data_IF_270821938143
#
_entry.id   IF_270821938143
#
_cell.length_a   1.000
_cell.length_b   1.000
_cell.length_c   1.000
_cell.angle_alpha   90.00
_cell.angle_beta   90.00
_cell.angle_gamma   90.00
#
_symmetry.space_group_name_H-M   'P 1'
#
loop_
_entity.id
_entity.type
_entity.pdbx_description
1 polymer ?
#
# COMPACT_ATOMS: atom_id res chain seq x y z
N UNK A 1 -44.96 -13.17 31.04
CA UNK A 1 -45.35 -11.69 30.28
C UNK A 1 -43.84 -11.52 29.35
N UNK A 2 -43.35 -11.95 28.26
CA UNK A 2 -42.47 -12.16 27.58
C UNK A 2 -42.53 -10.37 26.39
N UNK A 3 -41.52 -10.07 26.87
CA UNK A 3 -41.11 -8.54 25.84
C UNK A 3 -40.29 -8.95 24.93
N UNK A 4 -40.95 -9.10 24.21
CA UNK A 4 -40.03 -9.52 22.40
C UNK A 4 -39.46 -8.33 22.26
N UNK A 5 -38.27 -7.78 22.23
CA UNK A 5 -37.57 -6.52 21.46
C UNK A 5 -37.12 -7.40 19.96
N UNK A 6 -38.01 -5.94 18.76
CA UNK A 6 -37.45 -6.67 17.66
C UNK A 6 -36.73 -6.36 16.75
N UNK A 7 -35.72 -7.14 16.30
CA UNK A 7 -35.15 -7.58 15.61
C UNK A 7 -34.73 -6.67 14.52
N UNK A 8 -34.16 -5.61 14.36
CA UNK A 8 -33.76 -4.57 13.40
C UNK A 8 -33.56 -4.90 12.16
N UNK A 9 -33.90 -5.86 11.06
CA UNK A 9 -33.93 -5.68 10.01
C UNK A 9 -32.59 -5.18 9.11
N UNK A 10 -31.99 -6.23 8.40
CA UNK A 10 -30.82 -5.11 7.50
C UNK A 10 -30.96 -4.48 6.53
N UNK A 11 -30.43 -3.34 6.66
CA UNK A 11 -30.70 -1.96 5.43
C UNK A 11 -30.24 -2.64 4.32
N UNK A 12 -30.95 -3.56 3.52
CA UNK A 12 -30.17 -3.70 2.27
C UNK A 12 -29.98 -2.38 1.49
N UNK A 13 -28.99 -1.71 1.53
CA UNK A 13 -28.62 -0.91 0.47
C UNK A 13 -28.37 -1.36 -0.98
N UNK A 14 -29.31 -1.42 -2.01
CA UNK A 14 -28.86 -1.87 -3.37
C UNK A 14 -28.10 -0.79 -3.99
N UNK A 15 -26.61 -0.94 -3.34
CA UNK A 15 -25.78 -0.42 -4.65
C UNK A 15 -25.34 -0.98 -5.93
N UNK A 16 -25.83 -1.80 -6.45
CA UNK A 16 -25.36 -2.40 -8.11
C UNK A 16 -26.51 -1.69 -8.76
N UNK A 17 -25.66 -0.58 -9.68
CA UNK A 17 -26.26 0.00 -10.47
C UNK A 17 -24.97 0.21 -11.34
N UNK A 18 -24.60 -1.20 -12.52
CA UNK A 18 -23.68 -1.21 -14.14
C UNK A 18 -22.26 -0.74 -12.99
N UNK A 19 -21.65 -1.71 -12.28
CA UNK A 19 -19.82 -1.14 -12.10
C UNK A 19 -19.89 -2.32 -13.13
N UNK A 20 -19.21 -1.82 -14.42
CA UNK A 20 -17.57 -2.46 -15.60
C UNK A 20 -16.74 -2.27 -14.38
N UNK A 21 -16.39 -3.21 -14.06
CA UNK A 21 -15.44 -4.57 -12.98
C UNK A 21 -14.30 -3.66 -13.68
N UNK A 22 -13.35 -2.65 -13.70
CA UNK A 22 -12.16 -2.59 -13.83
C UNK A 22 -11.23 -4.22 -13.48
N UNK A 23 -10.24 -4.65 -14.75
CA UNK A 23 -10.07 -5.84 -14.64
C UNK A 23 -8.18 -5.15 -14.35
N UNK A 24 -8.06 -4.20 -12.83
CA UNK A 24 -7.37 -3.26 -12.75
C UNK A 24 -6.79 -3.92 -11.62
N UNK A 25 -5.95 -4.95 -11.20
CA UNK A 25 -5.11 -5.01 -9.80
C UNK A 25 -4.36 -3.75 -9.09
N UNK A 26 -4.56 -3.96 -7.97
CA UNK A 26 -4.18 -3.23 -7.08
C UNK A 26 -2.76 -2.59 -7.53
N UNK A 27 -1.72 -3.33 -8.24
CA UNK A 27 -0.39 -2.96 -8.53
C UNK A 27 -0.62 -1.98 -9.71
N UNK A 28 -1.18 -2.84 -10.66
CA UNK A 28 -1.63 -2.09 -12.27
C UNK A 28 -2.29 -0.50 -11.69
N UNK A 29 -3.58 -0.76 -10.80
CA UNK A 29 -4.03 0.83 -10.18
C UNK A 29 -2.69 1.79 -9.22
N UNK A 30 -2.20 1.05 -8.95
CA UNK A 30 -0.73 2.19 -7.74
C UNK A 30 -0.39 2.89 -9.26
N UNK A 31 0.62 1.45 -9.85
CA UNK A 31 1.39 2.60 -11.35
C UNK A 31 0.67 3.46 -12.12
N UNK A 32 -0.87 3.42 -12.55
CA UNK A 32 -1.52 4.11 -13.18
C UNK A 32 -1.42 5.53 -12.33
N UNK A 33 -1.48 5.39 -10.77
CA UNK A 33 -1.80 6.27 -9.68
C UNK A 33 -0.88 7.46 -10.16
N UNK A 34 0.84 6.64 -9.77
CA UNK A 34 2.08 7.41 -9.81
C UNK A 34 1.73 8.07 -11.17
N UNK A 35 1.47 7.67 -12.61
CA UNK A 35 1.74 8.34 -13.92
C UNK A 35 0.61 9.52 -14.12
N UNK A 36 0.29 9.78 -13.26
CA UNK A 36 -0.88 11.17 -13.28
C UNK A 36 -0.04 11.97 -12.55
N UNK A 37 0.85 11.97 -12.37
CA UNK A 37 2.47 13.29 -12.31
C UNK A 37 3.11 13.28 -13.57
N UNK A 38 3.28 12.43 -14.61
CA UNK A 38 4.09 12.46 -15.81
C UNK A 38 4.63 11.10 -15.98
N UNK A 39 5.06 11.04 -17.34
CA UNK A 39 5.82 9.81 -17.62
C UNK A 39 7.09 9.41 -16.76
N UNK A 40 6.96 8.42 -16.80
CA UNK A 40 8.09 7.61 -16.22
C UNK A 40 8.39 6.39 -16.46
N UNK A 41 9.29 5.71 -16.67
CA UNK A 41 10.33 4.41 -16.62
C UNK A 41 9.83 3.66 -15.27
N UNK A 42 10.01 2.36 -15.66
CA UNK A 42 9.60 1.32 -14.45
C UNK A 42 10.50 1.91 -13.71
N UNK A 43 11.79 2.02 -13.70
CA UNK A 43 12.82 2.14 -12.70
C UNK A 43 12.07 3.28 -11.85
N UNK A 44 11.78 4.77 -11.66
CA UNK A 44 11.17 5.59 -11.69
C UNK A 44 10.30 5.48 -11.14
N UNK A 45 9.29 4.45 -11.67
CA UNK A 45 7.51 3.67 -10.96
C UNK A 45 8.59 3.15 -9.89
N UNK A 46 9.50 2.37 -9.99
CA UNK A 46 9.95 1.39 -8.50
C UNK A 46 10.25 2.53 -7.61
N UNK A 47 10.89 3.25 -7.89
CA UNK A 47 11.56 4.51 -6.95
C UNK A 47 10.40 5.45 -6.36
N UNK A 48 9.60 5.68 -7.12
CA UNK A 48 8.18 6.55 -6.66
C UNK A 48 7.22 5.82 -5.68
N UNK A 49 7.17 4.09 -6.20
CA UNK A 49 6.10 3.66 -5.23
C UNK A 49 6.88 3.58 -4.33
N UNK A 50 8.29 2.89 -4.32
CA UNK A 50 8.91 2.78 -2.39
C UNK A 50 8.77 3.91 -1.93
N UNK A 51 9.36 5.64 -2.25
CA UNK A 51 8.86 7.01 -1.60
C UNK A 51 7.77 6.91 -1.10
N UNK A 52 6.26 6.95 -2.14
CA UNK A 52 5.31 7.35 -1.46
C UNK A 52 4.24 6.55 -0.68
N UNK A 53 4.64 4.55 -1.05
CA UNK A 53 3.36 3.52 -0.75
C UNK A 53 4.54 2.52 0.76
N UNK A 54 5.54 3.10 0.50
CA UNK A 54 6.26 2.26 1.84
C UNK A 54 6.14 2.81 3.37
N UNK A 55 5.51 2.33 4.53
CA UNK A 55 5.10 0.62 4.54
C UNK A 55 4.38 0.00 4.20
N UNK A 56 3.16 0.33 3.83
CA UNK A 56 1.95 -0.10 3.78
C UNK A 56 1.76 -0.81 2.46
N UNK A 57 2.75 -0.25 1.07
CA UNK A 57 2.15 -0.74 0.23
C UNK A 57 3.80 -1.42 -0.82
N UNK A 58 4.45 -2.35 -0.89
CA UNK A 58 5.39 -2.41 -1.68
C UNK A 58 5.29 -2.84 -2.78
N UNK A 59 5.98 -2.63 -4.14
CA UNK A 59 6.41 -3.17 -5.64
C UNK A 59 7.51 -3.06 -5.87
N UNK A 60 7.53 -4.68 -6.35
CA UNK A 60 9.01 -4.87 -6.89
C UNK A 60 8.84 -4.76 -7.89
N UNK A 61 10.24 -4.67 -8.49
CA UNK A 61 10.84 -3.93 -10.04
C UNK A 61 10.53 -5.40 -11.45
N UNK A 62 10.02 -6.77 -10.84
CA UNK A 62 9.29 -7.64 -11.29
C UNK A 62 7.94 -7.57 -11.85
N UNK A 63 7.10 -6.89 -10.58
CA UNK A 63 6.06 -6.91 -10.50
C UNK A 63 5.43 -5.27 -11.48
N UNK A 64 6.28 -4.37 -11.56
CA UNK A 64 6.53 -3.90 -12.30
C UNK A 64 6.17 -3.82 -14.09
N UNK A 65 7.20 -4.31 -14.20
CA UNK A 65 7.62 -5.08 -15.67
C UNK A 65 6.95 -6.09 -16.10
N UNK A 66 6.00 -6.50 -15.16
CA UNK A 66 4.91 -7.84 -15.74
C UNK A 66 3.44 -6.66 -16.11
N UNK A 67 3.22 -5.96 -14.84
CA UNK A 67 2.09 -4.90 -14.98
C UNK A 67 2.27 -4.26 -16.14
N UNK A 68 3.52 -3.25 -16.85
CA UNK A 68 3.55 -2.11 -17.64
C UNK A 68 2.96 -2.92 -19.57
N UNK A 69 3.43 -4.05 -19.78
CA UNK A 69 2.58 -4.27 -20.96
C UNK A 69 1.26 -4.58 -21.25
N UNK A 70 1.03 -5.38 -20.21
CA UNK A 70 -0.26 -5.40 -19.79
C UNK A 70 -1.38 -4.06 -19.94
N UNK A 71 -0.50 -3.15 -19.52
CA UNK A 71 -1.81 -1.91 -19.17
C UNK A 71 -1.60 -1.22 -20.63
N UNK A 72 -0.50 -0.91 -21.48
CA UNK A 72 0.00 -0.74 -22.82
C UNK A 72 -0.95 -1.84 -24.09
N UNK A 73 -0.84 -3.06 -23.58
CA UNK A 73 -2.24 -3.62 -24.56
C UNK A 73 -3.42 -3.36 -24.33
N UNK A 74 -3.93 -3.18 -22.77
CA UNK A 74 -5.14 -2.42 -22.62
C UNK A 74 -5.11 -0.79 -22.92
N UNK A 75 -4.47 -0.48 -23.89
CA UNK A 75 -4.19 1.26 -23.95
C UNK A 75 -4.63 2.28 -22.52
N UNK A 76 -4.04 2.02 -21.49
CA UNK A 76 -3.91 2.56 -20.11
C UNK A 76 -2.81 3.41 -20.22
N UNK A 77 -2.01 2.98 -20.74
CA UNK A 77 -0.93 3.51 -20.96
C UNK A 77 -0.02 3.66 -22.62
N UNK A 78 0.80 4.60 -22.64
CA UNK A 78 1.61 4.82 -23.83
C UNK A 78 3.07 5.03 -23.44
N UNK A 79 3.72 3.56 -24.17
CA UNK A 79 5.13 3.68 -24.17
C UNK A 79 5.39 4.72 -25.48
N UNK A 80 6.58 5.45 -24.76
CA UNK A 80 7.29 6.81 -25.16
C UNK A 80 8.86 6.38 -26.36
N UNK A 81 9.64 6.92 -26.68
CA UNK A 81 10.64 6.64 -27.22
C UNK A 81 11.97 5.90 -26.44
N UNK A 82 12.29 4.74 -26.30
CA UNK A 82 13.65 4.26 -25.77
C UNK A 82 14.73 5.82 -25.71
N UNK A 83 14.87 6.11 -24.25
CA UNK A 83 16.14 6.62 -23.88
C UNK A 83 17.23 5.90 -24.05
N UNK A 84 18.00 6.80 -22.92
CA UNK A 84 19.59 6.09 -22.70
C UNK A 84 19.48 4.91 -21.75
N UNK A 85 20.31 3.63 -22.19
CA UNK A 85 19.79 2.18 -21.53
C UNK A 85 18.76 1.63 -21.74
N UNK A 86 18.41 2.10 -23.02
CA UNK A 86 17.03 1.61 -23.18
C UNK A 86 15.58 2.13 -22.74
N UNK A 87 16.15 2.66 -21.42
CA UNK A 87 14.44 3.26 -20.64
C UNK A 87 13.61 4.05 -21.52
N UNK A 88 12.59 3.07 -21.18
CA UNK A 88 11.57 3.53 -21.92
C UNK A 88 10.57 3.85 -21.06
N UNK A 89 10.25 5.28 -20.79
CA UNK A 89 9.48 5.47 -20.44
C UNK A 89 7.46 5.41 -20.73
N UNK A 90 6.33 5.73 -19.79
CA UNK A 90 5.45 5.07 -20.04
C UNK A 90 4.67 6.61 -19.51
N UNK A 91 3.35 6.94 -20.64
CA UNK A 91 2.49 7.61 -20.26
C UNK A 91 1.07 7.33 -19.90
N UNK A 92 0.13 7.70 -19.14
CA UNK A 92 -1.04 7.62 -18.48
C UNK A 92 -1.50 7.57 -19.99
N UNK A 93 -3.15 7.35 -20.40
CA UNK A 93 -3.74 7.57 -21.86
C UNK A 93 -5.02 8.53 -21.26
N UNK A 94 -5.74 8.92 -21.46
CA UNK A 94 -6.94 9.10 -21.16
C UNK A 94 -8.28 7.72 -20.72
N UNK A 95 -7.91 6.83 -21.00
CA UNK A 95 -8.60 5.49 -20.91
C UNK A 95 -8.31 5.14 -19.76
N UNK A 96 -6.74 5.10 -19.91
CA UNK A 96 -6.38 4.91 -18.09
C UNK A 96 -6.81 5.84 -16.93
N UNK A 97 -6.81 7.21 -17.49
CA UNK A 97 -7.69 7.69 -15.73
C UNK A 97 -8.57 7.52 -15.85
N UNK A 98 -9.34 7.21 -16.79
CA UNK A 98 -10.90 6.38 -16.71
C UNK A 98 -10.83 5.29 -15.95
N UNK A 99 -10.24 4.50 -16.27
CA UNK A 99 -10.01 2.70 -15.76
C UNK A 99 -9.49 3.09 -13.92
N UNK A 100 -8.52 3.55 -13.93
CA UNK A 100 -8.40 4.05 -12.23
C UNK A 100 -9.19 5.08 -11.52
N UNK A 101 -10.00 5.79 -12.20
CA UNK A 101 -11.10 6.61 -11.35
C UNK A 101 -11.93 5.28 -11.42
N UNK A 102 -12.19 4.83 -11.96
CA UNK A 102 -13.07 3.57 -12.04
C UNK A 102 -12.59 2.65 -10.97
N UNK A 103 -11.70 2.27 -11.08
CA UNK A 103 -10.89 1.55 -9.84
C UNK A 103 -11.00 1.97 -8.37
N UNK A 104 -11.12 3.75 -8.11
CA UNK A 104 -10.81 4.24 -7.17
C UNK A 104 -11.99 4.45 -6.34
N UNK A 105 -13.40 4.48 -7.30
CA UNK A 105 -14.78 4.25 -7.05
C UNK A 105 -15.35 2.23 -6.07
N UNK A 106 -14.69 1.74 -6.23
CA UNK A 106 -14.83 0.57 -6.43
C UNK A 106 -14.60 -0.03 -4.60
N UNK A 107 -15.37 -0.37 -4.16
CA UNK A 107 -14.59 -0.86 -2.76
C UNK A 107 -13.42 -1.39 -2.38
N UNK A 108 -12.95 -1.16 -1.26
CA UNK A 108 -11.50 -1.63 -0.73
C UNK A 108 -12.10 -2.86 -0.35
N UNK A 109 -10.92 -4.17 -1.29
CA UNK A 109 -11.62 -5.28 -0.67
C UNK A 109 -10.79 -5.48 0.95
N UNK A 110 -10.75 -6.60 1.20
CA UNK A 110 -10.39 -7.07 2.79
C UNK A 110 -8.66 -6.98 2.46
N UNK A 111 -8.80 -6.11 4.03
CA UNK A 111 -7.02 -6.27 4.46
C UNK A 111 -6.61 -7.57 4.63
N UNK A 112 -5.71 -7.81 3.34
CA UNK A 112 -4.79 -9.07 3.97
C UNK A 112 -3.41 -8.66 4.67
N UNK A 113 -3.20 -8.15 5.70
CA UNK A 113 -1.68 -8.08 6.10
C UNK A 113 -1.08 -9.31 6.26
N UNK A 114 -0.05 -9.70 5.85
CA UNK A 114 1.35 -10.73 5.63
C UNK A 114 2.34 -10.07 6.82
N UNK A 115 2.50 -10.55 7.58
CA UNK A 115 3.26 -9.47 8.96
C UNK A 115 4.59 -10.60 9.26
N UNK A 116 5.31 -10.93 8.83
CA UNK A 116 6.31 -11.89 9.03
C UNK A 116 7.20 -11.98 10.48
N UNK A 117 7.35 -11.02 10.92
CA UNK A 117 7.72 -10.83 12.30
C UNK A 117 6.11 -11.27 13.57
N UNK A 118 5.26 -10.68 13.22
CA UNK A 118 3.99 -11.56 14.09
C UNK A 118 3.98 -13.35 13.49
N UNK A 119 3.85 -13.56 12.54
CA UNK A 119 3.87 -15.16 12.11
C UNK A 119 5.02 -15.83 13.09
N UNK A 120 5.89 -15.48 13.34
CA UNK A 120 7.43 -15.90 14.18
C UNK A 120 7.14 -15.88 15.74
N UNK A 121 6.53 -14.81 16.00
CA UNK A 121 6.15 -14.44 17.66
C UNK A 121 5.33 -15.83 17.75
N UNK A 122 3.89 -15.81 17.08
CA UNK A 122 2.75 -16.63 16.89
C UNK A 122 3.40 -17.98 17.30
N UNK A 123 4.18 -18.06 16.98
CA UNK A 123 5.46 -19.70 16.88
C UNK A 123 6.16 -19.51 18.03
N UNK A 124 6.30 -18.71 18.99
CA UNK A 124 7.21 -17.98 20.13
C UNK A 124 7.50 -19.12 20.70
N UNK A 125 6.81 -20.36 20.93
CA UNK A 125 7.01 -21.85 22.06
C UNK A 125 7.94 -22.78 21.10
N UNK A 126 8.32 -22.61 19.96
CA UNK A 126 9.32 -23.43 19.34
C UNK A 126 10.58 -22.55 19.28
N UNK A 127 10.75 -21.57 19.73
CA UNK A 127 11.97 -20.75 19.34
C UNK A 127 12.58 -21.34 20.50
N UNK A 128 14.29 -21.77 19.94
CA UNK A 128 15.51 -22.02 21.08
C UNK A 128 15.39 -20.30 21.60
N UNK A 129 15.90 -20.84 23.54
CA UNK A 129 15.75 -19.39 24.37
C UNK A 129 16.79 -18.64 23.74
N UNK A 130 16.09 -17.15 24.62
CA UNK A 130 16.45 -16.57 23.98
C UNK A 130 16.59 -15.58 22.55
N UNK A 131 15.86 -16.59 22.12
CA UNK A 131 15.82 -16.19 19.84
C UNK A 131 14.64 -15.16 19.87
N UNK A 132 13.37 -15.23 20.77
CA UNK A 132 12.44 -14.39 21.09
C UNK A 132 12.94 -13.17 21.47
N UNK A 133 13.66 -12.53 22.59
CA UNK A 133 14.55 -11.51 22.85
C UNK A 133 15.07 -10.60 21.97
N UNK A 134 16.43 -11.71 20.97
CA UNK A 134 16.75 -11.40 19.90
C UNK A 134 16.25 -10.66 18.53
N UNK A 135 14.96 -11.84 18.48
CA UNK A 135 13.89 -10.91 17.42
C UNK A 135 13.56 -9.68 17.49
N UNK A 136 12.87 -9.75 18.89
CA UNK A 136 12.23 -8.38 19.32
C UNK A 136 13.07 -7.41 19.56
N UNK A 137 13.97 -7.27 19.97
CA UNK A 137 14.97 -6.17 20.09
C UNK A 137 15.62 -5.66 18.91
N UNK A 138 15.82 -6.47 17.55
CA UNK A 138 15.91 -6.73 16.13
C UNK A 138 15.02 -5.60 15.59
N UNK A 139 13.91 -6.49 16.03
CA UNK A 139 12.72 -5.61 15.38
C UNK A 139 12.33 -3.93 15.77
N UNK A 140 12.86 -3.95 17.06
CA UNK A 140 12.48 -2.50 17.89
C UNK A 140 13.33 -1.68 17.28
N UNK A 141 14.56 -1.58 16.90
CA UNK A 141 15.46 -1.11 16.52
C UNK A 141 15.33 -0.39 14.75
N UNK A 142 14.85 -1.84 13.84
CA UNK A 142 14.07 -1.57 12.62
C UNK A 142 12.70 -0.58 12.96
N UNK A 143 12.17 -0.70 13.80
CA UNK A 143 10.99 0.06 13.47
C UNK A 143 10.80 1.83 14.20
N UNK A 144 12.17 1.89 15.19
CA UNK A 144 11.95 2.86 15.80
C UNK A 144 12.80 3.70 14.88
N UNK A 145 13.73 3.27 13.74
CA UNK A 145 13.87 4.43 12.71
C UNK A 145 12.94 4.47 11.52
N UNK A 146 12.21 3.32 11.16
CA UNK A 146 11.24 3.58 10.63
C UNK A 146 10.22 4.78 11.08
N UNK A 147 10.05 4.36 12.59
CA UNK A 147 9.17 5.94 12.94
C UNK A 147 9.37 7.40 12.96
N UNK A 148 10.98 7.20 13.10
CA UNK A 148 11.34 8.32 12.98
C UNK A 148 11.46 8.97 11.81
N UNK A 149 12.08 8.44 10.73
CA UNK A 149 12.00 8.75 8.97
C UNK A 149 10.34 9.15 8.67
N UNK A 150 9.28 8.42 9.24
CA UNK A 150 7.95 8.66 8.84
C UNK A 150 7.52 9.90 9.43
N UNK A 151 7.66 9.98 10.35
CA UNK A 151 7.58 11.78 11.18
C UNK A 151 8.38 12.51 10.18
N UNK A 152 9.68 12.39 10.02
CA UNK A 152 10.51 13.53 9.31
C UNK A 152 9.37 14.08 8.52
N UNK A 153 8.80 12.20 6.93
CA UNK A 153 8.21 12.63 6.19
C UNK A 153 7.03 13.31 6.09
N UNK A 154 6.62 13.41 7.22
CA UNK A 154 4.83 13.67 7.60
C UNK A 154 5.33 15.08 7.52
N UNK A 155 6.20 15.81 8.60
CA UNK A 155 6.67 17.10 8.91
C UNK A 155 6.84 17.67 7.11
N UNK A 156 8.04 17.06 6.63
CA UNK A 156 8.47 17.79 5.02
C UNK A 156 7.14 17.81 4.17
N UNK A 157 6.40 17.04 4.23
CA UNK A 157 5.19 16.96 3.19
C UNK A 157 4.11 18.30 3.68
N UNK A 158 4.09 18.21 5.08
CA UNK A 158 3.11 19.46 5.59
C UNK A 158 3.93 20.76 5.14
N UNK A 159 5.49 20.69 5.46
CA UNK A 159 5.80 22.23 5.33
C UNK A 159 5.89 22.54 3.77
N UNK A 160 6.03 21.48 2.78
CA UNK A 160 6.09 21.65 1.79
C UNK A 160 4.46 22.10 1.07
N UNK A 161 3.47 22.07 1.71
CA UNK A 161 2.23 22.13 1.32
C UNK A 161 1.49 20.99 0.17
N UNK A 162 2.00 19.87 0.78
CA UNK A 162 1.96 18.80 0.13
C UNK A 162 -0.17 18.29 0.02
N UNK A 163 -0.38 17.51 -0.71
CA UNK A 163 -2.19 16.88 -1.02
C UNK A 163 -2.21 16.34 0.50
N UNK A 164 -3.20 16.91 1.09
CA UNK A 164 -3.36 16.53 2.34
C UNK A 164 -4.28 14.91 2.19
N UNK A 165 -4.11 13.89 0.96
CA UNK A 165 -3.96 12.60 0.93
C UNK A 165 -3.33 11.86 1.14
N UNK A 166 -1.99 12.66 0.62
CA UNK A 166 -0.61 12.30 0.81
C UNK A 166 0.07 12.19 2.41
N UNK A 167 -0.38 13.30 2.45
CA UNK A 167 0.08 13.44 4.47
C UNK A 167 -0.67 12.70 5.13
N UNK A 168 -2.45 12.07 4.94
CA UNK A 168 -2.85 10.91 5.63
C UNK A 168 -2.10 10.13 5.34
N UNK A 169 -1.72 9.51 4.50
CA UNK A 169 -1.18 8.53 3.99
C UNK A 169 0.04 8.46 4.57
N UNK A 170 0.91 9.18 4.67
CA UNK A 170 2.26 9.16 4.98
C UNK A 170 1.97 8.99 7.15
N UNK A 171 1.00 9.85 7.56
CA UNK A 171 0.27 9.55 8.70
C UNK A 171 0.06 8.00 9.32
N UNK A 172 -0.69 7.72 8.14
CA UNK A 172 -1.25 6.28 8.66
C UNK A 172 0.57 5.50 8.87
N UNK A 173 1.49 5.50 8.10
CA UNK A 173 2.19 5.19 7.88
C UNK A 173 3.17 5.46 9.55
N UNK A 174 3.09 6.34 10.18
CA UNK A 174 3.47 6.44 11.78
C UNK A 174 2.66 5.99 12.76
N UNK A 175 1.26 5.87 12.37
CA UNK A 175 0.80 4.95 13.03
C UNK A 175 0.79 3.73 13.44
N UNK A 176 0.97 3.03 12.45
CA UNK A 176 1.26 1.78 12.42
C UNK A 176 2.39 1.31 13.08
N UNK A 177 3.70 2.23 12.61
CA UNK A 177 4.98 2.07 13.50
C UNK A 177 4.78 2.11 14.95
N UNK A 178 4.22 2.99 15.59
CA UNK A 178 3.48 3.16 16.79
C UNK A 178 3.34 1.80 17.29
N UNK A 179 2.13 1.44 16.92
CA UNK A 179 1.15 0.22 16.86
C UNK A 179 2.25 -0.93 17.02
N UNK A 180 2.66 -1.05 16.48
CA UNK A 180 3.91 -2.14 16.31
C UNK A 180 4.94 -1.96 17.53
N UNK A 181 5.46 -0.98 17.77
CA UNK A 181 6.50 -0.48 18.67
C UNK A 181 5.93 -1.02 20.53
N UNK A 182 3.91 -0.51 20.77
CA UNK A 182 3.83 -1.02 21.76
C UNK A 182 3.54 -2.44 21.89
N UNK A 183 3.15 -3.04 20.74
CA UNK A 183 2.22 -4.49 20.78
C UNK A 183 3.96 -5.60 20.95
N UNK A 184 5.32 -4.99 20.41
CA UNK A 184 6.84 -5.41 20.90
C UNK A 184 6.79 -5.51 22.78
N UNK A 185 6.49 -4.05 22.90
CA UNK A 185 6.36 -4.42 24.46
C UNK A 185 5.62 -5.56 25.18
N UNK A 186 4.81 -6.02 24.73
CA UNK A 186 3.94 -7.14 25.29
C UNK A 186 4.14 -8.29 25.28
N UNK A 187 5.65 -8.56 24.18
CA UNK A 187 6.35 -9.80 23.17
C UNK A 187 6.49 -10.58 25.10
N UNK A 188 6.37 -11.89 25.64
CA UNK A 188 7.14 -12.64 26.24
C UNK A 188 8.52 -12.13 25.74
N UNK A 189 9.63 -12.39 26.39
CA UNK A 189 11.17 -12.47 26.07
C UNK A 189 11.72 -13.86 26.65
N UNK A 190 11.56 -14.46 27.03
CA UNK A 190 12.07 -15.55 28.34
C UNK A 190 13.00 -16.40 27.53
#
# INVERSE_FOLDING_TARGET
>A
MDSCAPVLAPVRRSWHRDRVATNLNSTAAALLGLLHEGPMTGGELVAAAKERMEPFWSVTRSQVYRELPGLADAGYVRAGKPGPRAAQPYAITAAGRRAFRAWLAEAAGADHSRNPLVLRVGFGAHHARGAVSRLVDDARGRHQEALAAGRARVQQLKKEGNDPFLVATAEFGVAYERALLRWLDTVPTQ
#
